data_IF_020982085096
#
_entry.id   IF_020982085096
#
_cell.length_a   1.000
_cell.length_b   1.000
_cell.length_c   1.000
_cell.angle_alpha   90.00
_cell.angle_beta   90.00
_cell.angle_gamma   90.00
#
_symmetry.space_group_name_H-M   'P 1'
#
loop_
_entity.id
_entity.type
_entity.pdbx_description
1 polymer ?
#
# COMPACT_ATOMS: atom_id res chain seq x y z
N UNK A 1 -8.85 -0.65 -8.80
CA UNK A 1 -10.06 -0.32 -9.85
C UNK A 1 -11.32 0.64 -9.23
N UNK A 2 -11.85 0.95 -8.14
CA UNK A 2 -12.80 1.74 -7.85
C UNK A 2 -12.17 2.81 -7.91
N UNK A 3 -11.17 3.63 -7.88
CA UNK A 3 -10.60 4.88 -7.93
C UNK A 3 -10.23 4.74 -9.74
N UNK A 4 -9.78 4.10 -10.88
CA UNK A 4 -9.94 4.20 -11.56
C UNK A 4 -11.34 4.31 -12.67
N UNK A 5 -12.63 3.46 -12.51
CA UNK A 5 -13.78 3.62 -12.62
C UNK A 5 -14.32 5.45 -12.15
N UNK A 6 -13.83 5.88 -11.02
CA UNK A 6 -14.53 7.09 -10.47
C UNK A 6 -13.69 8.29 -11.11
N UNK A 7 -12.63 8.13 -11.21
CA UNK A 7 -11.81 9.13 -12.54
C UNK A 7 -12.24 8.91 -13.90
N UNK A 8 -12.59 8.10 -14.43
CA UNK A 8 -13.41 7.78 -16.08
C UNK A 8 -14.57 8.42 -15.20
N UNK A 9 -15.51 8.22 -14.76
CA UNK A 9 -16.71 8.58 -14.70
C UNK A 9 -16.79 10.67 -14.70
N UNK A 10 -15.41 11.32 -13.81
CA UNK A 10 -15.36 12.64 -13.79
C UNK A 10 -15.19 12.87 -14.61
N UNK A 11 -14.25 12.11 -15.39
CA UNK A 11 -13.56 12.98 -17.42
C UNK A 11 -15.31 12.33 -17.92
N UNK A 12 -15.76 11.59 -17.97
CA UNK A 12 -17.14 11.83 -18.46
C UNK A 12 -18.16 12.51 -18.30
N UNK A 13 -18.19 13.43 -17.19
CA UNK A 13 -19.15 14.16 -17.06
C UNK A 13 -18.40 15.52 -16.91
N UNK A 14 -17.30 15.76 -17.60
CA UNK A 14 -16.60 17.03 -17.84
C UNK A 14 -16.14 17.82 -16.89
N UNK A 15 -16.20 16.81 -15.71
CA UNK A 15 -15.43 17.47 -14.27
C UNK A 15 -13.83 17.07 -13.92
N UNK A 16 -13.35 17.79 -15.00
CA UNK A 16 -11.58 18.03 -15.41
C UNK A 16 -10.52 17.79 -13.82
N UNK A 17 -11.12 18.95 -12.85
CA UNK A 17 -10.50 19.17 -11.95
C UNK A 17 -10.42 17.78 -10.80
N UNK A 18 -11.84 17.23 -10.41
CA UNK A 18 -11.87 15.66 -9.83
C UNK A 18 -11.48 14.78 -10.23
N UNK A 19 -11.18 14.63 -12.02
CA UNK A 19 -10.91 13.77 -12.84
C UNK A 19 -9.03 13.29 -12.39
N UNK A 20 -8.49 14.70 -12.64
CA UNK A 20 -7.37 14.85 -12.40
C UNK A 20 -6.68 14.69 -11.02
N UNK A 21 -7.75 15.48 -10.04
CA UNK A 21 -7.16 14.58 -8.45
C UNK A 21 -6.94 13.60 -8.23
N UNK A 22 -8.27 12.63 -8.54
CA UNK A 22 -8.63 11.07 -8.72
C UNK A 22 -7.18 10.15 -9.33
N UNK A 23 -6.71 10.59 -10.65
CA UNK A 23 -5.70 10.10 -11.36
C UNK A 23 -4.89 10.28 -10.61
N UNK A 24 -4.46 11.69 -10.18
CA UNK A 24 -2.64 11.93 -9.79
C UNK A 24 -3.06 10.79 -8.07
N UNK A 25 -3.78 10.88 -7.39
CA UNK A 25 -4.15 10.08 -6.61
C UNK A 25 -3.48 8.25 -6.75
N UNK A 26 -4.37 7.75 -7.66
CA UNK A 26 -4.20 6.74 -8.06
C UNK A 26 -2.51 6.51 -8.43
N UNK A 27 -1.60 7.59 -9.08
CA UNK A 27 -0.07 7.28 -9.81
C UNK A 27 0.04 7.63 -8.70
N UNK A 28 -0.21 8.09 -7.37
CA UNK A 28 0.69 8.25 -6.64
C UNK A 28 1.32 7.04 -5.73
N UNK A 29 0.25 6.17 -5.68
CA UNK A 29 -0.14 4.38 -5.20
C UNK A 29 0.50 3.90 -6.47
N UNK A 30 0.67 4.16 -7.80
CA UNK A 30 1.88 3.14 -8.29
C UNK A 30 2.27 4.14 -9.35
N UNK A 31 3.52 4.52 -8.93
CA UNK A 31 4.25 5.71 -9.99
C UNK A 31 5.07 4.72 -11.04
N UNK A 32 4.63 3.60 -11.13
CA UNK A 32 5.73 2.76 -12.58
C UNK A 32 4.16 2.86 -13.22
N UNK A 33 3.00 3.27 -13.19
CA UNK A 33 2.18 3.25 -14.25
C UNK A 33 2.53 4.59 -15.58
N UNK A 34 3.30 4.06 -16.04
CA UNK A 34 3.38 5.17 -17.48
C UNK A 34 2.18 5.25 -18.16
N UNK A 35 1.01 4.19 -18.55
CA UNK A 35 0.01 4.78 -19.14
C UNK A 35 -0.97 5.98 -18.35
N UNK A 36 -0.68 5.93 -16.50
CA UNK A 36 -1.27 6.77 -16.35
C UNK A 36 -0.23 7.83 -16.26
N UNK A 37 0.54 7.88 -16.20
CA UNK A 37 1.47 9.00 -16.33
C UNK A 37 1.44 10.04 -17.83
N UNK A 38 1.12 9.54 -18.84
CA UNK A 38 0.99 9.74 -20.00
C UNK A 38 -0.46 10.19 -20.14
N UNK A 39 -1.26 9.73 -19.18
CA UNK A 39 -2.52 10.41 -19.04
C UNK A 39 -2.40 11.66 -18.84
N UNK A 40 -2.22 11.79 -18.00
CA UNK A 40 -2.56 12.59 -16.13
C UNK A 40 -1.32 13.96 -17.44
N UNK A 41 -0.39 13.94 -17.75
CA UNK A 41 0.15 14.87 -18.75
C UNK A 41 -0.36 15.16 -20.19
N UNK A 42 -1.48 14.16 -20.70
CA UNK A 42 -2.13 14.58 -21.93
C UNK A 42 -2.99 15.85 -21.59
N UNK A 43 -3.71 15.03 -19.92
CA UNK A 43 -5.20 16.39 -19.71
C UNK A 43 -4.57 17.57 -18.88
N UNK A 44 -3.39 17.42 -18.14
CA UNK A 44 -2.46 18.59 -17.78
C UNK A 44 -2.13 19.76 -18.96
N UNK A 45 -1.72 18.75 -20.11
CA UNK A 45 -1.70 19.60 -21.30
C UNK A 45 -2.73 20.23 -21.92
N UNK A 46 -4.27 19.85 -21.68
CA UNK A 46 -5.29 20.52 -22.32
C UNK A 46 -5.82 21.63 -21.50
N UNK A 47 -5.56 21.75 -20.41
CA UNK A 47 -5.26 23.06 -19.39
C UNK A 47 -3.70 23.52 -19.31
N UNK A 48 -3.27 23.83 -20.17
CA UNK A 48 -1.95 24.49 -20.43
C UNK A 48 -1.03 23.94 -19.18
N UNK A 49 -0.90 22.95 -18.50
CA UNK A 49 0.20 23.41 -17.17
C UNK A 49 0.80 22.99 -17.68
N UNK A 50 1.79 23.54 -18.15
CA UNK A 50 3.22 22.78 -18.56
C UNK A 50 4.19 22.29 -17.83
N UNK A 51 4.10 23.02 -16.60
CA UNK A 51 5.15 22.39 -15.08
C UNK A 51 4.24 20.76 -15.06
N UNK A 52 3.38 20.61 -14.76
CA UNK A 52 2.83 19.46 -14.79
C UNK A 52 3.34 18.09 -15.54
N UNK A 53 2.86 19.01 -16.80
CA UNK A 53 2.87 18.06 -17.99
C UNK A 53 4.47 17.43 -18.42
N UNK A 54 5.44 18.38 -17.89
CA UNK A 54 6.89 18.00 -17.75
C UNK A 54 7.17 17.17 -16.74
N UNK A 55 6.16 17.52 -15.60
CA UNK A 55 6.58 16.55 -14.01
C UNK A 55 6.15 15.09 -14.38
N UNK A 56 5.29 14.60 -15.24
CA UNK A 56 4.59 13.56 -15.74
C UNK A 56 5.55 12.57 -16.82
N UNK A 57 5.83 13.41 -17.90
CA UNK A 57 6.51 13.23 -18.84
C UNK A 57 7.61 12.48 -18.55
N UNK A 58 8.88 13.37 -17.41
CA UNK A 58 10.24 13.04 -17.33
C UNK A 58 10.17 11.68 -16.66
N UNK A 59 8.90 10.98 -15.89
CA UNK A 59 8.62 9.66 -15.03
C UNK A 59 8.73 8.32 -16.39
N UNK A 60 8.32 8.88 -17.73
CA UNK A 60 8.18 7.82 -18.41
C UNK A 60 9.63 7.31 -19.12
N UNK A 61 9.92 6.19 -19.07
CA UNK A 61 11.36 5.93 -19.61
C UNK A 61 11.51 5.80 -21.03
N UNK A 62 13.06 5.60 -21.48
CA UNK A 62 12.86 5.26 -22.89
C UNK A 62 12.96 3.96 -23.65
N UNK A 63 12.07 3.11 -22.42
CA UNK A 63 11.82 1.23 -22.81
C UNK A 63 10.51 1.01 -22.77
N UNK A 64 9.58 2.14 -22.62
CA UNK A 64 8.04 1.90 -22.50
C UNK A 64 7.51 2.28 -23.79
N UNK A 65 5.88 1.78 -24.06
CA UNK A 65 5.22 1.85 -24.77
C UNK A 65 4.64 3.63 -25.25
N UNK A 66 5.16 4.32 -24.38
CA UNK A 66 4.91 5.84 -23.90
C UNK A 66 5.79 6.68 -24.43
N UNK A 67 6.88 6.26 -24.52
CA UNK A 67 8.23 7.07 -24.45
C UNK A 67 8.46 8.10 -25.71
N UNK A 68 7.65 7.04 -26.90
CA UNK A 68 7.49 8.02 -28.29
C UNK A 68 6.39 8.96 -27.97
N UNK A 69 5.19 8.59 -27.18
CA UNK A 69 4.29 9.85 -27.40
C UNK A 69 4.52 10.52 -26.46
N UNK A 70 5.46 10.31 -25.29
CA UNK A 70 5.27 11.23 -24.70
C UNK A 70 6.58 12.68 -25.03
N UNK A 71 7.20 12.30 -25.93
CA UNK A 71 8.22 12.81 -26.59
C UNK A 71 7.75 14.17 -27.51
N UNK A 72 6.33 13.33 -28.38
CA UNK A 72 5.78 13.96 -29.06
C UNK A 72 4.27 15.08 -28.21
N UNK A 73 4.26 14.60 -27.42
CA UNK A 73 3.42 16.01 -26.28
C UNK A 73 4.61 16.83 -25.98
N UNK A 74 5.39 16.78 -25.68
CA UNK A 74 6.65 17.40 -25.08
C UNK A 74 6.92 18.40 -26.16
N UNK A 75 7.11 18.03 -27.28
CA UNK A 75 7.41 18.73 -28.34
C UNK A 75 6.54 19.32 -28.85
N UNK A 76 5.07 19.28 -28.88
CA UNK A 76 3.92 19.91 -29.60
C UNK A 76 3.65 21.32 -28.64
N UNK A 77 4.07 21.29 -26.88
CA UNK A 77 3.66 22.16 -26.16
C UNK A 77 5.21 22.72 -25.86
N UNK A 78 6.47 22.59 -26.52
CA UNK A 78 7.72 23.21 -26.79
C UNK A 78 8.27 23.18 -25.18
N UNK A 79 8.08 22.33 -24.34
CA UNK A 79 8.72 21.64 -23.40
C UNK A 79 9.86 20.28 -23.78
N UNK A 80 11.08 21.26 -22.99
CA UNK A 80 12.51 20.87 -23.14
C UNK A 80 12.75 19.68 -21.78
N UNK A 81 12.70 18.51 -22.30
CA UNK A 81 12.64 16.99 -21.49
C UNK A 81 13.99 16.38 -21.29
N UNK A 82 14.13 16.38 -19.95
CA UNK A 82 15.63 15.26 -20.11
C UNK A 82 14.62 14.22 -19.17
N UNK A 83 14.66 13.04 -20.10
CA UNK A 83 13.93 11.83 -19.89
C UNK A 83 14.89 10.63 -18.85
N UNK A 84 14.30 9.87 -18.03
CA UNK A 84 14.86 8.70 -17.65
C UNK A 84 15.42 8.01 -18.46
N UNK A 85 16.99 7.22 -18.59
CA UNK A 85 17.12 6.36 -19.04
C UNK A 85 16.74 4.92 -19.14
N UNK A 86 16.64 4.02 -20.01
CA UNK A 86 15.93 3.05 -19.73
C UNK A 86 16.21 2.22 -18.42
N UNK A 87 15.24 1.91 -17.65
CA UNK A 87 15.52 0.98 -16.03
C UNK A 87 15.86 -0.30 -16.99
N UNK A 88 16.88 -1.12 -16.21
CA UNK A 88 17.45 -2.36 -16.16
C UNK A 88 15.75 -3.15 -16.81
N UNK A 89 15.40 -3.64 -17.98
CA UNK A 89 14.58 -4.64 -17.82
C UNK A 89 14.24 -5.79 -17.29
N UNK A 90 13.42 -6.14 -15.96
CA UNK A 90 13.12 -7.37 -15.47
C UNK A 90 12.34 -7.85 -16.31
N UNK A 91 12.83 -8.14 -17.20
CA UNK A 91 12.03 -9.55 -17.97
C UNK A 91 11.65 -10.61 -16.74
N UNK A 92 11.63 -10.99 -16.08
CA UNK A 92 11.20 -12.06 -15.44
C UNK A 92 10.12 -13.24 -15.79
N UNK A 93 10.53 -13.97 -17.09
CA UNK A 93 10.64 -15.04 -17.31
C UNK A 93 11.61 -15.90 -16.59
N UNK A 94 11.31 -16.67 -15.05
CA UNK A 94 12.89 -17.57 -15.11
C UNK A 94 12.06 -18.88 -14.60
N UNK A 95 12.33 -19.88 -15.75
CA UNK A 95 12.74 -21.32 -14.90
C UNK A 95 13.79 -21.35 -14.56
N UNK A 96 13.61 -21.15 -13.01
CA UNK A 96 14.73 -21.40 -12.11
C UNK A 96 15.26 -22.54 -11.62
N UNK A 97 16.72 -22.61 -12.09
CA UNK A 97 17.68 -22.94 -12.67
C UNK A 97 18.13 -22.46 -10.85
N UNK A 98 18.62 -22.93 -9.80
CA UNK A 98 18.97 -22.38 -8.38
C UNK A 98 20.47 -22.29 -8.31
N UNK A 99 21.20 -21.03 -8.91
CA UNK A 99 22.72 -20.84 -8.10
C UNK A 99 22.51 -19.75 -7.03
N UNK A 100 22.11 -20.13 -6.39
CA UNK A 100 21.95 -18.82 -5.09
C UNK A 100 23.20 -18.51 -4.61
N UNK A 101 24.07 -17.42 -5.21
CA UNK A 101 25.48 -16.55 -4.44
C UNK A 101 25.04 -16.39 -2.96
N UNK A 102 25.50 -16.27 -2.05
CA UNK A 102 24.70 -15.25 -1.10
C UNK A 102 24.95 -14.55 -0.96
N UNK A 103 24.13 -13.62 -0.37
CA UNK A 103 23.96 -12.58 -0.07
C UNK A 103 24.86 -11.77 0.81
N UNK A 104 25.59 -11.32 0.78
CA UNK A 104 26.47 -10.39 1.74
C UNK A 104 25.62 -9.79 2.71
N UNK A 105 25.13 -10.47 4.55
CA UNK A 105 23.90 -9.31 4.66
C UNK A 105 24.32 -7.95 5.78
N UNK A 106 25.44 -7.20 4.61
CA UNK A 106 26.08 -5.47 5.43
C UNK A 106 25.28 -4.89 5.92
N UNK A 107 23.75 -4.81 5.47
CA UNK A 107 23.14 -3.97 5.55
C UNK A 107 21.52 -4.44 6.63
N UNK A 108 21.77 -5.49 7.41
CA UNK A 108 20.71 -6.23 8.32
C UNK A 108 20.82 -5.73 9.71
N UNK A 109 20.14 -4.40 10.07
CA UNK A 109 20.15 -3.85 11.29
C UNK A 109 19.11 -4.47 12.04
N UNK A 110 18.82 -5.25 13.24
CA UNK A 110 18.33 -6.30 13.87
C UNK A 110 17.17 -5.24 15.21
N UNK A 111 16.06 -5.31 14.95
CA UNK A 111 15.38 -4.62 16.25
C UNK A 111 15.33 -5.57 17.47
N UNK A 112 15.56 -5.58 18.43
CA UNK A 112 15.60 -6.18 19.66
C UNK A 112 14.53 -6.00 20.55
N UNK A 113 13.48 -6.59 21.45
CA UNK A 113 12.68 -6.36 22.41
C UNK A 113 11.03 -6.78 21.83
N UNK A 114 11.06 -8.01 21.38
CA UNK A 114 9.81 -8.49 20.60
C UNK A 114 9.89 -9.91 21.11
N UNK A 115 8.68 -10.38 21.25
CA UNK A 115 8.39 -12.13 21.79
C UNK A 115 7.41 -12.46 21.14
N UNK A 116 7.83 -13.74 19.87
CA UNK A 116 7.21 -13.69 19.14
C UNK A 116 6.85 -12.73 17.87
N UNK A 117 7.40 -12.06 17.25
CA UNK A 117 6.70 -10.96 16.43
C UNK A 117 6.29 -11.48 14.78
N UNK A 118 4.87 -11.52 14.65
CA UNK A 118 4.22 -12.07 13.64
C UNK A 118 3.74 -11.23 12.78
N UNK A 119 3.26 -10.02 12.98
CA UNK A 119 2.59 -9.19 11.92
C UNK A 119 2.83 -7.80 12.03
N UNK A 120 3.28 -7.08 11.16
CA UNK A 120 3.48 -5.85 10.63
C UNK A 120 2.79 -4.82 10.14
N UNK A 121 2.16 -3.79 10.66
CA UNK A 121 1.83 -2.47 10.16
C UNK A 121 1.98 -1.38 10.07
N UNK A 122 1.92 -0.08 8.85
CA UNK A 122 2.77 0.98 9.03
C UNK A 122 1.17 1.82 8.98
N UNK A 123 1.42 3.36 9.87
CA UNK A 123 -0.28 4.27 9.97
C UNK A 123 0.46 5.37 8.69
N UNK A 124 -0.62 5.75 8.68
CA UNK A 124 0.05 7.03 7.44
C UNK A 124 0.92 8.16 8.26
N UNK A 125 1.18 8.48 9.59
CA UNK A 125 2.08 8.79 10.31
C UNK A 125 3.45 8.39 10.11
N UNK A 126 3.77 7.21 9.42
CA UNK A 126 4.79 6.16 9.30
C UNK A 126 5.20 5.78 10.47
N UNK A 127 4.45 5.11 12.12
CA UNK A 127 4.73 4.46 12.86
C UNK A 127 4.47 3.37 12.27
N UNK A 128 5.05 2.15 13.26
CA UNK A 128 4.96 0.59 12.66
C UNK A 128 4.44 0.19 13.71
N UNK A 129 3.71 -0.78 13.82
CA UNK A 129 3.03 -1.44 14.48
C UNK A 129 3.21 -3.45 14.52
N UNK A 130 3.50 -3.88 15.47
CA UNK A 130 3.97 -5.30 15.32
C UNK A 130 2.87 -6.29 16.76
N UNK A 131 2.67 -6.95 15.85
CA UNK A 131 1.73 -7.93 16.82
C UNK A 131 3.25 -8.75 17.52
N UNK A 132 3.07 -9.37 18.79
CA UNK A 132 3.36 -10.51 19.69
C UNK A 132 2.89 -10.81 19.91
N UNK A 133 2.72 -12.59 18.95
CA UNK A 133 1.95 -13.50 19.44
C UNK A 133 2.29 -14.14 20.68
N UNK A 134 3.56 -14.12 21.39
CA UNK A 134 3.60 -14.99 22.46
C UNK A 134 3.54 -14.38 23.56
N UNK A 135 3.41 -12.99 23.68
CA UNK A 135 3.42 -12.16 24.51
C UNK A 135 1.79 -10.99 24.27
N UNK A 136 0.93 -11.69 23.41
CA UNK A 136 -0.48 -11.04 23.22
C UNK A 136 -0.09 -9.61 23.72
N UNK A 137 0.71 -8.92 22.81
CA UNK A 137 0.92 -7.33 22.54
C UNK A 137 1.09 -6.78 21.14
N UNK A 138 0.72 -5.50 21.35
CA UNK A 138 0.78 -4.71 20.13
C UNK A 138 1.37 -3.93 20.60
N UNK A 139 3.16 -3.73 20.08
CA UNK A 139 4.21 -2.52 20.37
C UNK A 139 4.37 -2.19 18.98
N UNK A 140 4.40 -0.33 19.16
CA UNK A 140 3.98 0.68 18.60
C UNK A 140 5.47 1.04 18.82
N UNK A 141 6.19 1.29 17.19
CA UNK A 141 7.70 1.92 17.12
C UNK A 141 6.82 3.65 16.46
N UNK A 142 7.54 4.65 17.01
CA UNK A 142 7.29 5.64 16.13
C UNK A 142 8.36 5.98 15.73
N UNK A 143 8.29 6.53 14.73
CA UNK A 143 9.05 7.70 12.93
C UNK A 143 11.07 7.48 13.64
N UNK A 144 11.05 7.83 14.53
CA UNK A 144 12.25 8.08 15.56
C UNK A 144 12.44 7.09 16.15
N UNK A 145 12.60 5.90 16.18
CA UNK A 145 12.58 4.46 16.84
C UNK A 145 12.03 4.52 17.69
N UNK A 146 11.76 4.53 18.52
CA UNK A 146 10.85 4.95 20.22
C UNK A 146 10.09 3.94 20.01
N UNK A 147 9.88 2.94 20.74
CA UNK A 147 9.17 1.32 21.15
C UNK A 147 8.70 2.00 22.19
N UNK A 148 6.86 1.24 22.10
CA UNK A 148 6.12 1.26 23.49
C UNK A 148 5.24 0.43 23.41
N UNK A 149 5.19 -0.50 24.20
CA UNK A 149 3.52 -1.29 24.50
C UNK A 149 2.32 -0.46 24.06
N UNK A 150 1.68 -0.80 23.38
CA UNK A 150 0.34 0.03 23.34
C UNK A 150 -1.29 -1.00 23.63
N UNK A 151 -0.82 -1.87 23.32
CA UNK A 151 -1.94 -2.93 24.08
C UNK A 151 -0.65 -4.13 24.49
N UNK A 152 -1.75 -5.04 25.81
CA UNK A 152 -1.19 -6.10 25.90
C UNK A 152 -2.11 -6.78 26.82
N UNK A 153 -2.43 -8.22 26.91
CA UNK A 153 -3.29 -9.10 27.03
C UNK A 153 -4.51 -8.92 26.94
N UNK A 154 -5.51 -9.34 27.65
CA UNK A 154 -7.14 -9.42 26.83
C UNK A 154 -7.48 -7.58 26.49
N UNK A 155 -8.09 -8.20 25.20
CA UNK A 155 -8.68 -8.65 24.67
C UNK A 155 -7.43 -9.34 23.50
N UNK A 156 -6.29 -9.47 23.64
CA UNK A 156 -5.17 -10.21 23.23
C UNK A 156 -5.28 -11.66 23.39
N UNK A 157 -4.91 -12.75 22.53
CA UNK A 157 -4.64 -13.56 22.26
C UNK A 157 -3.89 -14.50 21.11
N UNK A 158 -2.87 -14.03 20.98
CA UNK A 158 -2.09 -14.50 19.59
C UNK A 158 -2.39 -14.29 18.38
N UNK A 159 -1.80 -12.61 18.74
CA UNK A 159 -2.22 -11.49 17.76
C UNK A 159 -1.15 -12.02 16.37
N UNK A 160 -1.66 -12.13 15.14
CA UNK A 160 -0.87 -12.86 13.91
C UNK A 160 -0.87 -11.18 13.03
N UNK A 161 -1.62 -11.63 12.12
CA UNK A 161 -1.43 -10.41 10.98
C UNK A 161 -1.90 -9.31 11.30
N UNK A 162 -1.84 -7.52 10.97
CA UNK A 162 -2.16 -6.30 10.95
C UNK A 162 -2.72 -6.12 10.04
N UNK A 163 -3.77 -5.20 9.83
CA UNK A 163 -3.81 -4.17 9.09
C UNK A 163 -4.51 -2.78 9.27
N UNK A 164 -4.04 -2.10 8.77
CA UNK A 164 -4.71 -0.69 8.93
C UNK A 164 -5.37 -0.10 7.85
N UNK A 165 -6.26 0.56 8.63
CA UNK A 165 -7.37 1.51 7.09
C UNK A 165 -7.12 3.37 7.20
N UNK A 166 -7.95 3.23 6.57
CA UNK A 166 -7.40 4.93 5.95
C UNK A 166 -7.73 6.27 6.90
N UNK A 167 -8.23 5.85 8.29
CA UNK A 167 -8.44 6.56 9.33
C UNK A 167 -7.29 5.94 10.35
N UNK A 168 -6.62 5.05 10.42
CA UNK A 168 -5.10 4.85 11.08
C UNK A 168 -5.40 3.66 12.03
N UNK A 169 -7.14 3.08 12.31
CA UNK A 169 -7.52 2.18 12.99
C UNK A 169 -6.89 0.89 12.66
N UNK A 170 -6.42 0.56 13.45
CA UNK A 170 -5.56 -1.36 13.63
C UNK A 170 -6.42 -2.13 13.52
N UNK A 171 -6.43 -3.24 12.42
CA UNK A 171 -7.23 -4.47 12.45
C UNK A 171 -6.46 -5.42 12.85
N UNK A 172 -6.89 -6.33 13.60
CA UNK A 172 -5.64 -7.64 14.15
C UNK A 172 -6.43 -9.05 14.18
N UNK A 173 -6.06 -9.88 13.76
CA UNK A 173 -5.74 -11.10 13.83
C UNK A 173 -5.26 -11.84 15.13
N UNK A 174 -6.90 -12.29 15.78
CA UNK A 174 -6.79 -12.91 17.14
C UNK A 174 -7.09 -14.29 16.96
N UNK A 175 -5.72 -14.72 16.38
CA UNK A 175 -5.46 -16.22 16.07
C UNK A 175 -6.40 -17.31 17.24
N UNK A 176 -5.85 -17.13 18.65
CA UNK A 176 -6.60 -18.29 19.55
C UNK A 176 -7.72 -18.01 19.93
N UNK A 177 -8.03 -16.71 19.92
CA UNK A 177 -10.18 -16.53 20.08
C UNK A 177 -10.87 -16.52 18.58
N UNK A 178 -10.44 -16.83 17.95
CA UNK A 178 -11.20 -17.09 16.71
C UNK A 178 -11.65 -15.61 15.98
N UNK A 179 -11.40 -14.20 16.17
CA UNK A 179 -11.79 -13.14 16.46
C UNK A 179 -11.15 -12.53 15.40
N UNK A 180 -11.43 -11.06 14.77
CA UNK A 180 -10.56 -10.04 14.31
C UNK A 180 -11.25 -8.80 15.11
N UNK A 181 -9.87 -8.37 16.08
CA UNK A 181 -10.10 -7.33 17.05
C UNK A 181 -9.70 -5.63 16.41
N UNK A 182 -10.47 -4.54 16.14
CA UNK A 182 -10.20 -3.17 15.94
C UNK A 182 -9.91 -2.26 17.06
N UNK A 183 -9.04 -1.80 16.77
CA UNK A 183 -8.29 -0.64 17.85
C UNK A 183 -8.13 0.57 17.28
N UNK A 184 -8.80 1.72 17.78
CA UNK A 184 -9.42 2.63 17.76
C UNK A 184 -7.76 3.65 18.32
N UNK A 185 -7.03 4.16 17.27
CA UNK A 185 -5.69 4.83 18.10
C UNK A 185 -5.77 6.42 18.26
N UNK A 186 -7.47 6.81 17.93
CA UNK A 186 -8.21 8.09 18.51
C UNK A 186 -8.25 8.10 19.85
N UNK A 187 -9.23 6.73 19.92
CA UNK A 187 -10.06 6.67 21.88
C UNK A 187 -9.14 5.86 22.67
N UNK A 188 -7.88 5.41 22.05
CA UNK A 188 -6.73 3.82 22.77
C UNK A 188 -8.07 2.96 22.99
N UNK A 189 -8.91 2.48 22.40
CA UNK A 189 -10.11 1.14 22.74
C UNK A 189 -9.47 -0.05 21.62
N UNK A 190 -9.78 -1.10 22.41
CA UNK A 190 -9.72 -2.11 21.60
C UNK A 190 -11.05 -3.10 21.52
N UNK A 191 -11.80 -3.36 20.68
CA UNK A 191 -13.18 -3.91 20.54
C UNK A 191 -13.09 -5.23 19.65
N UNK A 192 -13.55 -6.14 19.84
CA UNK A 192 -14.10 -7.47 18.98
C UNK A 192 -15.03 -6.99 17.86
N UNK A 193 -14.40 -7.02 16.29
CA UNK A 193 -15.25 -6.56 15.76
C UNK A 193 -16.06 -7.87 14.66
N UNK A 194 -15.11 -8.86 14.55
CA UNK A 194 -15.91 -10.17 14.21
C UNK A 194 -15.53 -11.53 14.62
N UNK A 195 -16.39 -12.07 14.66
CA UNK A 195 -16.11 -13.43 15.54
C UNK A 195 -16.32 -14.87 14.82
N UNK A 196 -16.20 -15.83 15.49
CA UNK A 196 -16.34 -17.14 14.71
C UNK A 196 -16.03 -17.50 13.72
N UNK A 197 -14.76 -16.75 13.34
CA UNK A 197 -13.97 -17.41 12.32
C UNK A 197 -13.03 -18.32 12.82
N UNK A 198 -12.34 -19.33 11.69
CA UNK A 198 -11.85 -20.39 11.80
C UNK A 198 -9.80 -20.17 11.67
N UNK A 199 -9.13 -19.66 13.02
CA UNK A 199 -8.20 -18.80 13.27
C UNK A 199 -7.63 -18.25 12.44
N UNK A 200 -8.10 -16.85 12.28
CA UNK A 200 -7.72 -15.78 11.16
C UNK A 200 -6.12 -15.70 11.50
N UNK A 201 -5.41 -15.46 9.71
CA UNK A 201 -4.00 -15.48 9.97
C UNK A 201 -3.71 -14.27 10.03
N UNK A 202 -3.46 -14.02 8.61
CA UNK A 202 -3.45 -12.47 7.52
C UNK A 202 -4.26 -11.48 7.26
N UNK A 203 -4.27 -10.71 7.41
CA UNK A 203 -5.26 -9.24 7.14
C UNK A 203 -4.91 -8.46 5.49
N UNK A 204 -5.47 -7.65 5.22
CA UNK A 204 -5.27 -7.00 4.25
C UNK A 204 -6.51 -6.08 4.22
N UNK A 205 -6.36 -4.68 4.16
CA UNK A 205 -7.49 -3.45 3.88
C UNK A 205 -7.64 -3.09 2.41
N UNK A 206 -8.49 -3.42 1.67
CA UNK A 206 -8.11 -2.66 0.43
C UNK A 206 -8.65 -1.58 0.28
N UNK A 207 -8.61 -0.62 -0.92
CA UNK A 207 -8.94 0.56 -1.00
C UNK A 207 -10.56 1.74 -0.83
N UNK A 208 -11.23 0.30 -1.02
CA UNK A 208 -12.97 -0.10 -1.08
C UNK A 208 -13.07 0.02 0.44
N UNK A 209 -12.43 -0.15 1.30
CA UNK A 209 -13.27 -0.39 2.54
C UNK A 209 -13.66 -2.01 3.20
N UNK A 210 -12.84 -2.89 2.41
CA UNK A 210 -13.13 -3.96 2.12
C UNK A 210 -11.63 -5.21 2.95
N UNK A 211 -12.19 -5.36 4.06
CA UNK A 211 -11.07 -6.34 5.20
C UNK A 211 -11.35 -7.68 4.21
N UNK A 212 -9.79 -8.28 3.90
CA UNK A 212 -9.55 -9.57 2.94
C UNK A 212 -8.84 -10.23 4.61
N UNK A 213 -9.75 -11.44 4.99
CA UNK A 213 -8.77 -12.38 6.06
C UNK A 213 -8.71 -13.90 5.42
N UNK A 214 -7.44 -14.22 5.63
CA UNK A 214 -7.05 -15.46 5.35
C UNK A 214 -7.41 -16.35 6.45
N UNK A 215 -8.11 -17.15 6.77
CA UNK A 215 -8.57 -18.27 7.65
C UNK A 215 -7.93 -19.79 7.46
N UNK A 216 -6.55 -19.83 8.93
CA UNK A 216 -6.10 -21.25 8.39
C UNK A 216 -6.69 -22.26 8.83
N UNK A 217 -7.31 -22.24 9.38
CA UNK A 217 -8.34 -23.28 10.43
C UNK A 217 -9.61 -24.44 9.08
N UNK A 218 -9.56 -22.85 8.33
CA UNK A 218 -10.61 -23.52 7.32
C UNK A 218 -10.16 -23.68 5.63
N UNK A 219 -9.38 -23.29 5.72
CA UNK A 219 -8.34 -23.46 4.42
C UNK A 219 -9.13 -22.11 3.23
N UNK A 220 -9.73 -21.21 3.86
CA UNK A 220 -10.01 -20.27 3.33
C UNK A 220 -9.77 -19.12 3.56
N UNK A 221 -10.26 -17.56 2.61
CA UNK A 221 -10.19 -16.59 2.55
C UNK A 221 -12.18 -15.49 2.95
N UNK A 222 -11.98 -15.21 3.83
CA UNK A 222 -12.77 -13.98 4.34
C UNK A 222 -13.05 -13.00 3.89
N UNK A 223 -14.00 -12.00 3.35
CA UNK A 223 -14.47 -10.82 2.90
C UNK A 223 -15.33 -10.06 3.85
N UNK A 224 -14.91 -8.87 4.34
CA UNK A 224 -15.62 -8.20 5.41
C UNK A 224 -15.55 -6.50 4.87
N UNK A 225 -17.09 -5.79 4.90
CA UNK A 225 -17.28 -4.92 4.38
C UNK A 225 -16.97 -4.18 5.95
N UNK A 226 -16.21 -2.90 5.86
CA UNK A 226 -16.09 -2.17 7.35
C UNK A 226 -16.07 -1.07 7.60
N UNK A 227 -15.93 -0.11 5.96
CA UNK A 227 -16.72 1.32 5.57
C UNK A 227 -16.59 1.62 4.35
#
# INVERSE_FOLDING_TARGET
DAYRNLAATYEQIGNTPKALETYETLYAKNSRDYELAYKLASMHGEIYNKTKVAYYLRKIPSGTARYKDAQALAKSLGIQLTLVPAQPSVKKTQTIKSTVKPVNNSGKSQIKGFNGPAGIAKDSKGNIYVANFSDNSIIQIKSGGVKRVLFKDKPLNGPLGLAIDIYDNIYVANYNSNEILKISLKNNTINVLYKNLSRPYSLMMDSSGYLFVTEQGSDSLSRFKVF
#
